data_IF_695287042936
#
_entry.id   IF_695287042936
#
_cell.length_a   1.000
_cell.length_b   1.000
_cell.length_c   1.000
_cell.angle_alpha   90.00
_cell.angle_beta   90.00
_cell.angle_gamma   90.00
#
_symmetry.space_group_name_H-M   'P 1'
#
loop_
_entity.id
_entity.type
_entity.pdbx_description
1 polymer ?
#
# COMPACT_ATOMS: atom_id res chain seq x y z
N UNK A 1 -42.80 -0.06 -31.77
CA UNK A 1 -42.04 -0.76 -30.35
C UNK A 1 -40.62 -0.99 -30.83
N UNK A 2 -40.07 0.39 -30.04
CA UNK A 2 -39.03 0.67 -29.08
C UNK A 2 -38.01 0.56 -29.36
N UNK A 3 -37.76 1.81 -30.40
CA UNK A 3 -35.84 2.33 -30.46
C UNK A 3 -36.21 3.49 -29.17
N UNK A 4 -36.81 3.82 -28.55
CA UNK A 4 -36.47 4.32 -27.31
C UNK A 4 -36.22 3.84 -25.92
N UNK A 5 -35.95 2.30 -25.83
CA UNK A 5 -35.26 1.88 -25.09
C UNK A 5 -33.91 1.73 -25.60
N UNK A 6 -33.49 2.63 -26.08
CA UNK A 6 -31.72 2.49 -26.32
C UNK A 6 -30.97 3.98 -26.17
N UNK A 7 -31.60 5.05 -25.78
CA UNK A 7 -31.34 5.90 -25.63
C UNK A 7 -30.91 6.03 -24.10
N UNK A 8 -29.98 4.70 -23.77
CA UNK A 8 -28.82 5.26 -22.67
C UNK A 8 -27.98 6.30 -22.87
N UNK A 9 -28.27 7.30 -21.84
CA UNK A 9 -27.35 8.34 -21.48
C UNK A 9 -25.83 7.42 -21.68
N UNK A 10 -25.39 7.60 -22.61
CA UNK A 10 -24.05 7.38 -22.73
C UNK A 10 -22.75 7.98 -22.07
N UNK A 11 -23.02 9.89 -21.80
CA UNK A 11 -22.54 10.54 -21.77
C UNK A 11 -22.08 10.29 -20.00
N UNK A 12 -20.90 10.64 -19.98
CA UNK A 12 -20.01 10.54 -18.66
C UNK A 12 -20.36 11.63 -17.97
N UNK A 13 -21.42 11.50 -16.90
CA UNK A 13 -21.71 12.49 -16.07
C UNK A 13 -20.38 12.69 -14.91
N UNK A 14 -20.21 11.46 -14.08
CA UNK A 14 -19.17 11.33 -13.44
C UNK A 14 -17.72 11.86 -13.31
N UNK A 15 -17.16 13.13 -13.29
CA UNK A 15 -16.10 13.14 -13.63
C UNK A 15 -14.95 12.92 -12.50
N UNK A 16 -15.38 11.79 -12.03
CA UNK A 16 -14.05 11.35 -10.98
C UNK A 16 -13.26 10.67 -11.33
N UNK A 17 -11.91 11.84 -11.35
CA UNK A 17 -10.58 11.15 -11.56
C UNK A 17 -9.83 11.16 -10.46
N UNK A 18 -8.69 10.37 -10.65
CA UNK A 18 -7.18 10.19 -9.16
C UNK A 18 -6.20 10.43 -9.87
N UNK A 19 -5.08 11.32 -9.24
CA UNK A 19 -3.86 11.55 -9.41
C UNK A 19 -3.13 10.90 -9.39
N UNK A 20 -2.33 10.04 -9.62
CA UNK A 20 -1.13 9.18 -9.36
C UNK A 20 0.39 9.76 -9.47
N UNK A 21 0.72 9.94 -8.23
CA UNK A 21 2.26 9.65 -8.49
C UNK A 21 3.21 9.99 -7.19
N UNK A 22 4.49 9.99 -7.15
CA UNK A 22 5.18 9.74 -6.24
C UNK A 22 6.20 10.90 -6.19
N UNK A 23 7.06 10.73 -4.54
CA UNK A 23 8.03 11.57 -4.36
C UNK A 23 9.26 10.97 -5.04
N UNK A 24 10.43 11.68 -5.18
CA UNK A 24 11.76 11.21 -6.50
C UNK A 24 12.45 10.62 -5.45
N UNK A 25 13.20 9.91 -5.54
CA UNK A 25 13.71 8.67 -5.07
C UNK A 25 13.45 7.78 -4.38
N UNK A 26 12.36 7.40 -5.29
CA UNK A 26 12.02 5.49 -5.25
C UNK A 26 12.19 4.46 -5.04
N UNK A 27 12.53 3.36 -4.31
CA UNK A 27 12.92 2.27 -5.15
C UNK A 27 12.26 1.68 -6.24
N UNK A 28 12.99 0.44 -6.74
CA UNK A 28 12.67 0.09 -7.69
C UNK A 28 10.97 -0.85 -7.35
N UNK A 29 10.85 -1.20 -6.24
CA UNK A 29 9.78 -1.84 -5.87
C UNK A 29 8.16 -1.10 -5.94
N UNK A 30 8.68 -0.05 -5.11
CA UNK A 30 6.99 1.07 -5.20
C UNK A 30 7.01 2.18 -6.20
N UNK A 31 8.18 2.19 -7.09
CA UNK A 31 8.29 2.67 -8.68
C UNK A 31 6.98 1.84 -9.28
N UNK A 32 7.12 0.41 -9.17
CA UNK A 32 6.67 -0.80 -10.13
C UNK A 32 5.11 -0.62 -9.02
N UNK A 33 4.83 -0.28 -7.58
CA UNK A 33 3.81 -0.34 -7.49
C UNK A 33 3.12 0.55 -8.29
N UNK A 34 3.28 2.04 -8.15
CA UNK A 34 2.63 3.56 -8.54
C UNK A 34 2.42 3.05 -9.56
N UNK A 35 2.91 2.17 -10.83
CA UNK A 35 2.81 2.05 -12.11
C UNK A 35 1.37 1.35 -12.65
N UNK A 36 1.41 0.22 -10.96
CA UNK A 36 0.34 -0.88 -10.96
C UNK A 36 -0.76 -0.32 -10.82
N UNK A 37 -0.80 0.73 -9.71
CA UNK A 37 -2.04 1.73 -9.27
C UNK A 37 -2.72 2.27 -10.64
N UNK A 38 -1.67 3.10 -11.29
CA UNK A 38 -2.09 3.60 -13.01
C UNK A 38 -2.71 2.70 -13.49
N UNK A 39 -2.40 1.23 -13.63
CA UNK A 39 -2.99 0.36 -14.86
C UNK A 39 -4.06 -0.18 -14.22
N UNK A 40 -4.18 -0.13 -12.95
CA UNK A 40 -5.64 -0.77 -12.39
C UNK A 40 -6.65 0.11 -12.84
N UNK A 41 -6.68 1.76 -12.41
CA UNK A 41 -7.51 2.15 -12.35
C UNK A 41 -7.58 3.33 -13.92
N UNK A 42 -8.32 3.04 -14.67
CA UNK A 42 -8.82 3.55 -16.41
C UNK A 42 -8.95 5.00 -16.19
N UNK A 43 -9.08 5.57 -15.21
CA UNK A 43 -10.08 7.02 -15.12
C UNK A 43 -8.59 8.08 -14.07
N UNK A 44 -7.48 6.91 -13.84
CA UNK A 44 -6.29 7.21 -13.04
C UNK A 44 -5.45 8.78 -14.50
N UNK A 45 -4.80 9.87 -13.70
CA UNK A 45 -3.71 10.71 -14.68
C UNK A 45 -2.58 10.51 -13.83
N UNK A 46 -1.61 10.57 -14.96
CA UNK A 46 -0.12 10.60 -14.08
C UNK A 46 0.40 12.01 -13.57
N UNK A 47 0.96 12.14 -12.60
CA UNK A 47 1.88 13.63 -13.01
C UNK A 47 3.65 13.07 -12.76
N UNK A 48 4.46 14.03 -13.15
CA UNK A 48 5.93 13.96 -12.71
C UNK A 48 6.06 13.65 -11.12
N UNK A 49 7.21 13.09 -10.89
CA UNK A 49 7.83 13.08 -9.68
C UNK A 49 8.08 14.28 -8.79
N UNK A 50 7.43 14.79 -7.80
CA UNK A 50 7.52 15.77 -6.91
C UNK A 50 8.81 15.89 -6.02
N UNK A 51 9.38 17.27 -5.63
CA UNK A 51 9.94 16.98 -5.08
C UNK A 51 9.65 17.08 -3.68
N UNK A 52 10.61 16.52 -2.61
CA UNK A 52 10.47 16.08 -1.19
C UNK A 52 10.11 17.30 -0.35
N UNK A 53 10.68 18.26 -0.84
CA UNK A 53 10.68 19.56 -0.17
C UNK A 53 9.46 20.29 -0.55
N UNK A 54 8.69 19.68 -1.60
CA UNK A 54 7.20 20.63 -1.81
C UNK A 54 6.44 20.41 -0.36
N UNK A 55 5.47 21.32 -0.23
CA UNK A 55 4.80 20.96 0.54
C UNK A 55 3.53 20.74 -0.17
N UNK A 56 3.11 19.81 0.35
CA UNK A 56 1.67 18.86 0.66
C UNK A 56 0.74 19.80 0.27
N UNK A 57 0.70 20.70 0.51
CA UNK A 57 -0.82 21.68 0.29
C UNK A 57 -0.55 21.78 -1.42
N UNK A 58 0.33 22.10 -1.97
CA UNK A 58 0.43 22.38 -3.68
C UNK A 58 0.08 21.58 -4.40
N UNK A 59 -0.05 20.26 -3.51
CA UNK A 59 -0.90 19.07 -4.43
C UNK A 59 -2.28 19.19 -5.02
N UNK A 60 -3.05 20.69 -4.00
CA UNK A 60 -4.55 20.96 -4.49
C UNK A 60 -4.45 21.38 -5.81
N UNK A 61 -3.50 22.64 -5.58
CA UNK A 61 -3.36 23.34 -6.78
C UNK A 61 -3.17 22.21 -8.44
N UNK A 62 -1.93 21.76 -8.13
CA UNK A 62 -1.89 20.29 -9.08
C UNK A 62 -3.28 19.76 -9.62
N UNK A 63 -3.91 19.17 -8.58
CA UNK A 63 -5.25 18.47 -8.48
C UNK A 63 -6.08 19.39 -9.06
N UNK A 64 -6.31 20.44 -9.30
CA UNK A 64 -7.63 21.28 -9.79
C UNK A 64 -7.24 21.83 -10.95
N UNK A 65 -5.79 21.84 -11.47
CA UNK A 65 -5.22 22.33 -12.71
C UNK A 65 -5.27 20.55 -13.35
N UNK A 66 -5.20 19.87 -13.40
CA UNK A 66 -5.23 18.52 -13.72
C UNK A 66 -6.67 18.11 -13.50
N UNK A 67 -7.70 18.69 -13.02
CA UNK A 67 -8.97 18.46 -12.68
C UNK A 67 -9.39 17.22 -12.47
N UNK A 68 -8.67 16.90 -10.89
CA UNK A 68 -8.96 15.86 -10.08
C UNK A 68 -9.33 15.63 -8.71
N UNK A 69 -10.61 14.91 -8.65
CA UNK A 69 -11.16 14.99 -7.63
C UNK A 69 -10.77 14.25 -6.05
N UNK A 70 -9.49 13.01 -6.77
CA UNK A 70 -8.75 12.27 -5.66
C UNK A 70 -6.83 12.33 -6.14
N UNK A 71 -6.61 12.45 -4.84
CA UNK A 71 -5.11 11.96 -5.29
C UNK A 71 -4.44 10.95 -4.40
N UNK A 72 -3.92 10.20 -5.14
CA UNK A 72 -2.96 8.77 -4.57
C UNK A 72 -1.51 9.34 -4.24
N UNK A 73 -0.82 9.59 -3.26
CA UNK A 73 0.57 10.18 -3.43
C UNK A 73 1.10 9.43 -2.46
N UNK A 74 2.16 8.49 -3.30
CA UNK A 74 3.99 7.56 -2.63
C UNK A 74 4.33 8.18 -1.95
N UNK A 75 5.02 9.26 -1.09
CA UNK A 75 6.18 9.48 -0.06
C UNK A 75 6.73 8.29 -0.24
N UNK A 76 8.01 8.28 -0.66
CA UNK A 76 9.24 7.81 -0.25
C UNK A 76 10.50 7.65 0.35
N UNK A 77 10.76 7.13 0.94
CA UNK A 77 11.91 7.14 2.25
C UNK A 77 13.53 6.75 1.72
N UNK A 78 14.37 6.96 2.13
CA UNK A 78 15.83 6.45 1.68
C UNK A 78 15.89 5.42 2.78
N UNK A 79 15.44 4.75 3.63
CA UNK A 79 15.45 3.22 4.55
C UNK A 79 14.50 2.71 3.73
N UNK A 80 13.95 3.02 2.35
CA UNK A 80 13.21 1.53 2.23
C UNK A 80 11.80 1.41 2.42
N UNK A 81 11.25 2.60 2.85
CA UNK A 81 9.63 2.00 3.28
C UNK A 81 9.22 3.28 2.97
N UNK A 82 7.73 3.17 2.45
CA UNK A 82 6.79 3.75 1.77
C UNK A 82 5.27 4.59 2.71
N UNK A 83 4.85 5.44 2.76
CA UNK A 83 3.90 6.09 2.43
C UNK A 83 3.19 6.25 1.78
N UNK A 84 1.58 6.12 1.71
CA UNK A 84 0.67 6.40 0.58
C UNK A 84 -0.09 7.32 1.38
N UNK A 85 -0.93 8.23 0.49
CA UNK A 85 -1.74 9.71 0.96
C UNK A 85 -2.67 9.46 0.07
N UNK A 86 -3.68 9.20 0.34
CA UNK A 86 -5.16 8.99 -0.24
C UNK A 86 -5.76 9.95 0.41
N UNK A 87 -6.18 11.20 -0.74
CA UNK A 87 -7.32 12.34 -0.73
C UNK A 87 -7.99 12.69 -1.35
N UNK A 88 -8.92 13.04 -0.72
CA UNK A 88 -10.04 13.84 -1.42
C UNK A 88 -9.74 15.46 -1.91
N UNK A 89 -10.15 15.89 -2.82
CA UNK A 89 -10.42 17.11 -3.06
C UNK A 89 -11.51 18.29 -3.56
N UNK A 90 -11.62 18.99 -3.07
CA UNK A 90 -10.61 19.78 -1.87
C UNK A 90 -10.45 19.51 -1.21
N UNK A 91 -11.70 19.51 -0.42
CA UNK A 91 -12.28 19.67 1.14
C UNK A 91 -11.43 18.33 1.83
N UNK A 92 -10.80 17.34 1.41
CA UNK A 92 -10.60 15.93 2.08
C UNK A 92 -11.65 14.76 2.17
N UNK A 93 -11.13 14.05 2.96
CA UNK A 93 -10.22 14.05 4.72
C UNK A 93 -8.96 13.05 3.21
N UNK A 94 -8.16 13.39 3.73
CA UNK A 94 -6.62 12.59 3.64
C UNK A 94 -6.71 11.36 4.80
N UNK A 95 -6.27 10.49 3.72
CA UNK A 95 -5.75 9.13 4.99
C UNK A 95 -4.24 9.02 4.66
N UNK A 96 -3.49 8.57 6.03
CA UNK A 96 -1.89 8.37 5.45
C UNK A 96 -1.92 6.80 5.83
N UNK A 97 -1.47 6.34 5.35
CA UNK A 97 -0.98 4.65 5.23
C UNK A 97 0.40 4.64 5.27
N UNK A 98 1.02 2.93 5.70
CA UNK A 98 2.19 2.50 6.10
C UNK A 98 2.14 1.78 4.65
N UNK A 99 2.83 1.33 3.96
CA UNK A 99 2.88 0.23 2.98
C UNK A 99 3.65 -1.15 3.49
N UNK A 100 3.40 -1.83 3.38
CA UNK A 100 4.06 -3.43 3.92
C UNK A 100 3.78 -4.42 2.54
N UNK A 101 4.41 -5.35 3.02
CA UNK A 101 4.11 -6.70 1.99
C UNK A 101 4.04 -6.53 0.68
N UNK A 102 4.27 -5.63 -0.49
CA UNK A 102 4.38 -5.56 -1.39
C UNK A 102 4.65 -6.30 -2.36
N UNK A 103 4.03 -6.59 -3.30
CA UNK A 103 4.79 -7.77 -4.19
C UNK A 103 3.67 -7.21 -5.77
N UNK A 104 4.79 -6.63 -6.53
CA UNK A 104 3.88 -5.95 -7.58
C UNK A 104 3.52 -6.96 -8.90
N UNK A 105 2.81 -6.51 -10.04
CA UNK A 105 1.95 -7.15 -10.84
C UNK A 105 3.47 -7.83 -11.43
N UNK A 106 4.88 -7.60 -11.97
CA UNK A 106 5.44 -7.97 -12.85
C UNK A 106 6.03 -9.29 -11.61
N UNK A 107 6.23 -9.16 -10.10
CA UNK A 107 6.92 -9.73 -9.46
C UNK A 107 6.09 -11.05 -9.64
N UNK A 108 4.81 -11.31 -9.22
CA UNK A 108 3.67 -12.27 -9.33
C UNK A 108 3.30 -12.46 -10.69
N UNK A 109 4.30 -13.62 -11.16
CA UNK A 109 4.12 -14.57 -12.34
C UNK A 109 2.83 -15.55 -12.46
N UNK A 110 1.77 -14.43 -11.59
CA UNK A 110 0.09 -15.72 -11.64
C UNK A 110 -0.40 -15.76 -13.00
N UNK A 111 -1.32 -16.87 -12.79
CA UNK A 111 -2.04 -17.27 -13.94
C UNK A 111 -3.55 -16.59 -14.20
N UNK A 112 -3.36 -15.34 -13.19
CA UNK A 112 -4.36 -14.46 -13.53
C UNK A 112 -4.27 -13.35 -14.09
N UNK A 113 -5.35 -12.86 -15.10
CA UNK A 113 -5.21 -11.66 -15.79
C UNK A 113 -6.67 -10.98 -15.84
N UNK A 114 -6.77 -9.75 -16.15
CA UNK A 114 -7.30 -9.05 -16.28
C UNK A 114 -7.81 -8.28 -17.64
N UNK A 115 -8.77 -7.69 -18.34
CA UNK A 115 -9.19 -7.03 -19.55
C UNK A 115 -8.70 -5.33 -18.98
N UNK A 116 -7.66 -4.87 -19.60
CA UNK A 116 -7.20 -3.76 -18.97
C UNK A 116 -8.52 -2.46 -19.58
N UNK A 117 -8.46 -1.87 -18.68
CA UNK A 117 -9.89 -0.84 -18.30
C UNK A 117 -10.88 -1.36 -18.35
N UNK A 118 -10.95 -2.83 -17.88
CA UNK A 118 -12.33 -3.04 -17.25
C UNK A 118 -12.51 -2.53 -15.94
N UNK A 119 -13.62 -3.12 -15.09
CA UNK A 119 -14.12 -2.10 -14.00
C UNK A 119 -14.23 -3.18 -12.84
N UNK A 120 -13.20 -3.25 -11.45
CA UNK A 120 -12.99 -3.65 -10.27
C UNK A 120 -14.51 -4.17 -9.82
N UNK A 121 -14.94 -4.91 -8.89
CA UNK A 121 -15.81 -4.89 -8.25
C UNK A 121 -15.04 -4.89 -6.69
N UNK A 122 -15.31 -3.88 -5.89
CA UNK A 122 -14.89 -3.55 -4.65
C UNK A 122 -15.71 -4.36 -3.95
N UNK A 123 -14.84 -5.09 -3.14
CA UNK A 123 -15.37 -6.29 -2.04
C UNK A 123 -14.56 -6.09 -0.39
N UNK A 124 -15.43 -5.49 0.14
CA UNK A 124 -14.86 -5.36 1.58
C UNK A 124 -15.50 -6.19 2.84
N UNK A 125 -14.58 -6.35 3.57
CA UNK A 125 -14.78 -7.39 4.63
C UNK A 125 -15.83 -6.79 5.67
N UNK A 126 -16.92 -7.66 6.31
CA UNK A 126 -17.60 -7.28 7.93
C UNK A 126 -17.40 -5.93 8.43
N UNK A 127 -15.90 -6.08 9.01
CA UNK A 127 -15.07 -4.89 9.99
C UNK A 127 -15.70 -3.54 9.34
N UNK A 128 -15.61 -3.37 7.59
CA UNK A 128 -15.94 -2.07 6.95
C UNK A 128 -17.33 -1.24 7.25
N UNK A 129 -17.91 -2.53 8.09
CA UNK A 129 -19.50 -1.91 7.71
C UNK A 129 -19.87 -1.64 9.24
N UNK A 130 -19.06 -2.18 10.53
CA UNK A 130 -19.40 -1.88 11.71
C UNK A 130 -19.12 -0.35 11.85
N UNK A 131 -20.07 0.18 12.82
CA UNK A 131 -20.65 1.55 13.18
C UNK A 131 -19.19 1.78 14.47
N UNK A 132 -19.11 0.78 14.87
CA UNK A 132 -18.04 1.16 16.19
C UNK A 132 -16.85 1.33 15.83
N UNK A 133 -16.55 1.17 14.43
CA UNK A 133 -15.40 1.61 13.71
C UNK A 133 -15.28 2.68 12.85
N UNK A 134 -15.83 3.80 12.73
CA UNK A 134 -15.96 5.23 12.17
C UNK A 134 -14.74 4.75 11.39
N UNK A 135 -13.77 4.91 11.39
CA UNK A 135 -12.45 4.66 10.84
C UNK A 135 -12.59 4.13 9.73
N UNK A 136 -12.91 3.16 9.80
CA UNK A 136 -12.76 2.19 9.02
C UNK A 136 -13.73 2.37 7.81
N UNK A 137 -14.86 3.00 8.01
CA UNK A 137 -15.93 3.76 7.39
C UNK A 137 -15.60 4.70 6.13
N UNK A 138 -14.88 5.73 6.62
CA UNK A 138 -14.11 6.56 6.15
C UNK A 138 -12.60 6.36 5.50
N UNK A 139 -12.29 5.20 5.44
CA UNK A 139 -10.76 4.37 4.82
C UNK A 139 -11.81 3.63 3.29
N UNK A 140 -13.79 2.99 3.82
CA UNK A 140 -14.00 2.43 2.55
C UNK A 140 -14.70 3.22 1.83
N UNK A 141 -14.70 4.49 2.16
CA UNK A 141 -15.30 5.82 1.42
C UNK A 141 -14.14 6.33 0.20
N UNK A 142 -13.44 6.01 1.14
CA UNK A 142 -12.01 6.88 0.29
C UNK A 142 -11.50 5.73 -0.57
N UNK A 143 -11.43 4.25 -0.09
CA UNK A 143 -11.21 3.29 -1.42
C UNK A 143 -12.14 3.19 -2.48
N UNK A 144 -13.42 3.61 -2.29
CA UNK A 144 -14.55 3.47 -3.23
C UNK A 144 -14.73 4.36 -4.02
N UNK A 145 -14.01 5.65 -3.84
CA UNK A 145 -13.56 6.88 -4.48
C UNK A 145 -12.69 7.21 -5.48
N UNK A 146 -11.52 6.06 -4.84
CA UNK A 146 -10.08 6.47 -5.73
C UNK A 146 -9.97 4.92 -6.61
N UNK A 147 -10.78 3.91 -6.18
CA UNK A 147 -10.56 2.76 -6.95
C UNK A 147 -12.09 2.11 -7.95
N UNK A 148 -13.16 3.02 -7.59
CA UNK A 148 -14.68 2.97 -8.33
C UNK A 148 -14.54 3.71 -9.69
N UNK A 149 -14.61 2.70 -10.42
CA UNK A 149 -14.45 3.53 -11.96
C UNK A 149 -15.74 4.22 -11.91
N UNK A 150 -15.50 5.52 -12.72
CA UNK A 150 -17.04 6.34 -12.75
C UNK A 150 -17.70 5.35 -14.07
N UNK A 151 -19.06 5.30 -13.75
CA UNK A 151 -20.35 5.09 -14.94
C UNK A 151 -19.59 5.92 -16.31
N UNK A 152 -19.74 5.18 -17.44
CA UNK A 152 -19.75 5.61 -19.01
C UNK A 152 -18.25 6.55 -18.90
N UNK A 153 -16.80 6.26 -18.00
CA UNK A 153 -15.52 6.76 -18.19
C UNK A 153 -15.08 6.38 -19.84
N UNK A 154 -14.65 6.97 -20.21
CA UNK A 154 -14.41 7.05 -22.15
C UNK A 154 -13.39 5.70 -21.96
N UNK A 155 -12.60 5.42 -21.12
CA UNK A 155 -11.21 5.00 -20.87
C UNK A 155 -11.52 3.19 -20.80
N UNK A 156 -13.23 3.10 -19.65
CA UNK A 156 -13.26 1.68 -19.21
C UNK A 156 -14.29 1.48 -20.04
N UNK A 157 -14.39 -0.22 -20.18
CA UNK A 157 -14.85 -1.06 -20.56
C UNK A 157 -15.81 -1.25 -19.76
N UNK A 158 -17.37 -2.08 -20.50
CA UNK A 158 -18.26 -2.15 -19.58
C UNK A 158 -18.18 -3.81 -18.88
N UNK A 159 -16.91 -4.29 -18.46
CA UNK A 159 -17.17 -5.59 -17.77
C UNK A 159 -16.46 -5.33 -16.65
N UNK A 160 -16.64 -6.41 -15.89
CA UNK A 160 -16.57 -6.56 -14.64
C UNK A 160 -15.92 -8.08 -14.27
N UNK A 161 -14.87 -8.25 -14.86
CA UNK A 161 -13.75 -9.55 -14.90
C UNK A 161 -12.71 -9.50 -14.06
N UNK A 162 -12.87 -8.99 -12.94
CA UNK A 162 -12.13 -8.49 -11.84
C UNK A 162 -12.26 -8.52 -10.58
N UNK A 163 -11.95 -8.85 -9.10
CA UNK A 163 -12.07 -8.32 -8.14
C UNK A 163 -11.10 -6.87 -7.27
N UNK A 164 -11.23 -6.59 -6.28
CA UNK A 164 -10.40 -6.06 -5.56
C UNK A 164 -11.10 -6.24 -3.95
N UNK A 165 -10.65 -6.70 -3.23
CA UNK A 165 -10.74 -7.36 -1.79
C UNK A 165 -9.69 -6.39 -0.80
N UNK A 166 -10.20 -5.86 0.15
CA UNK A 166 -9.92 -5.08 1.24
C UNK A 166 -10.68 -6.04 2.47
N UNK A 167 -9.48 -6.45 3.23
CA UNK A 167 -9.89 -7.36 4.16
C UNK A 167 -9.41 -6.49 5.30
N UNK A 168 -10.18 -6.42 6.72
CA UNK A 168 -9.54 -5.66 8.28
C UNK A 168 -8.74 -6.98 9.09
N UNK A 169 -7.62 -6.99 9.24
CA UNK A 169 -6.49 -7.66 9.91
C UNK A 169 -5.43 -7.66 10.93
N UNK A 170 -5.19 -7.68 11.73
CA UNK A 170 -4.29 -7.60 12.63
C UNK A 170 -4.51 -5.71 12.48
N UNK A 171 -5.54 -4.89 12.73
CA UNK A 171 -5.11 -3.24 12.79
C UNK A 171 -4.67 -3.10 11.35
N UNK A 172 -5.02 -3.44 10.22
CA UNK A 172 -4.02 -3.67 9.00
C UNK A 172 -5.23 -4.02 7.79
N UNK A 173 -5.08 -2.78 6.40
CA UNK A 173 -5.47 -3.51 4.80
C UNK A 173 -5.11 -4.37 4.61
N UNK A 174 -5.63 -5.31 4.46
CA UNK A 174 -5.17 -6.20 3.19
C UNK A 174 -5.55 -5.84 2.21
N UNK A 175 -4.86 -5.91 0.77
CA UNK A 175 -5.39 -5.49 -0.55
C UNK A 175 -5.26 -6.54 -1.26
N UNK A 176 -6.04 -7.30 -1.86
CA UNK A 176 -5.64 -8.56 -3.00
C UNK A 176 -6.32 -8.36 -3.95
N UNK A 177 -6.25 -8.70 -5.44
CA UNK A 177 -6.30 -8.04 -6.20
C UNK A 177 -6.65 -9.88 -7.27
N UNK A 178 -8.39 -10.20 -7.69
CA UNK A 178 -8.33 -11.61 -8.65
C UNK A 178 -9.26 -11.62 -9.47
N UNK A 179 -8.98 -12.22 -10.31
CA UNK A 179 -9.99 -12.47 -11.80
C UNK A 179 -10.89 -13.03 -10.98
N UNK A 180 -11.89 -12.84 -11.85
CA UNK A 180 -13.20 -13.59 -11.69
C UNK A 180 -13.70 -14.23 -12.67
N UNK A 181 -12.96 -15.88 -12.76
CA UNK A 181 -13.16 -16.90 -13.72
C UNK A 181 -14.71 -17.28 -14.29
N UNK A 182 -14.80 -17.11 -15.76
CA UNK A 182 -16.80 -17.51 -15.77
C UNK A 182 -16.63 -18.58 -15.35
N UNK A 183 -17.71 -19.30 -15.20
CA UNK A 183 -18.45 -20.02 -14.74
C UNK A 183 -18.27 -21.30 -15.99
N UNK A 184 -17.84 -22.46 -16.09
CA UNK A 184 -17.98 -22.94 -17.68
C UNK A 184 -19.72 -23.10 -18.00
N UNK A 185 -19.92 -23.50 -19.04
CA UNK A 185 -21.70 -23.78 -20.03
C UNK A 185 -22.64 -24.28 -18.09
N UNK A 186 -21.42 -25.81 -18.51
CA UNK A 186 -22.35 -26.69 -16.90
C UNK A 186 -22.35 -26.90 -15.87
N UNK A 187 -21.96 -25.19 -15.25
CA UNK A 187 -22.21 -24.72 -14.25
C UNK A 187 -22.89 -23.22 -14.23
N UNK A 188 -23.66 -22.58 -14.87
CA UNK A 188 -23.86 -21.75 -14.78
C UNK A 188 -24.72 -21.12 -14.03
N UNK A 189 -25.77 -22.29 -13.33
CA UNK A 189 -26.53 -22.06 -12.21
C UNK A 189 -26.15 -21.76 -11.02
N UNK A 190 -25.20 -21.91 -10.63
CA UNK A 190 -24.75 -22.61 -9.43
C UNK A 190 -23.28 -21.12 -8.71
N UNK A 191 -23.86 -20.69 -8.46
CA UNK A 191 -22.44 -19.60 -7.86
C UNK A 191 -21.58 -19.79 -7.06
N UNK A 192 -21.19 -21.54 -6.66
CA UNK A 192 -20.31 -21.90 -5.90
C UNK A 192 -18.97 -22.55 -6.88
N UNK A 193 -19.23 -22.19 -8.06
CA UNK A 193 -18.68 -22.56 -8.96
C UNK A 193 -17.53 -21.86 -10.06
N UNK A 194 -17.26 -20.04 -8.95
CA UNK A 194 -16.35 -18.96 -10.02
C UNK A 194 -15.55 -19.59 -8.37
N UNK A 195 -14.31 -19.36 -9.71
CA UNK A 195 -12.78 -19.54 -8.61
C UNK A 195 -12.39 -18.10 -8.57
N UNK A 196 -11.45 -17.68 -7.60
CA UNK A 196 -10.56 -16.21 -7.71
C UNK A 196 -9.55 -16.72 -8.09
N UNK A 197 -8.85 -16.24 -9.44
CA UNK A 197 -7.49 -16.33 -9.33
C UNK A 197 -6.39 -15.22 -9.08
N UNK A 198 -5.52 -15.34 -8.17
CA UNK A 198 -4.64 -13.86 -7.65
C UNK A 198 -4.31 -13.61 -8.94
N UNK A 199 -4.47 -11.98 -9.53
CA UNK A 199 -3.53 -11.33 -10.40
C UNK A 199 -2.37 -10.46 -10.04
N UNK A 200 -2.78 -9.51 -8.70
CA UNK A 200 -1.73 -8.88 -8.17
C UNK A 200 -2.34 -7.27 -8.55
N UNK A 201 -1.20 -6.10 -7.90
CA UNK A 201 -0.63 -6.77 -7.19
C UNK A 201 -0.75 -6.64 -5.66
N UNK A 202 -0.28 -7.36 -4.88
CA UNK A 202 -0.37 -7.58 -3.31
C UNK A 202 0.11 -6.52 -2.63
N UNK A 203 -0.60 -6.30 -1.47
CA UNK A 203 0.12 -5.10 -0.17
C UNK A 203 -0.65 -4.65 0.62
N UNK A 204 -0.06 -4.73 2.13
CA UNK A 204 -0.80 -4.08 2.96
C UNK A 204 -0.78 -3.11 3.43
N UNK A 205 -1.76 -2.47 3.77
CA UNK A 205 -1.61 -0.59 4.13
C UNK A 205 -1.97 -0.82 5.58
N UNK A 206 -1.10 0.00 6.69
CA UNK A 206 -0.90 0.11 7.89
C UNK A 206 -1.76 1.52 8.01
N UNK A 207 -3.02 2.03 8.64
CA UNK A 207 -3.41 2.99 8.75
C UNK A 207 -2.62 4.21 9.89
N UNK A 208 -1.98 5.05 9.39
CA UNK A 208 -1.64 5.83 10.34
C UNK A 208 -2.14 7.07 11.02
N UNK A 209 -2.63 7.80 10.22
CA UNK A 209 -3.39 8.82 10.93
C UNK A 209 -4.53 9.25 9.72
N UNK A 210 -5.49 10.09 9.82
CA UNK A 210 -6.60 10.66 9.02
C UNK A 210 -6.69 11.77 9.75
N UNK A 211 -6.56 12.78 8.44
CA UNK A 211 -7.01 14.32 8.38
C UNK A 211 -8.51 14.67 7.95
N UNK A 212 -8.52 15.78 8.64
CA UNK A 212 -10.24 16.37 8.14
C UNK A 212 -10.41 17.07 6.78
N UNK A 213 -8.63 17.63 6.05
CA UNK A 213 -8.26 18.57 5.21
C UNK A 213 -8.17 17.47 4.13
N UNK A 214 -8.05 18.20 2.90
CA UNK A 214 -6.83 18.04 2.37
C UNK A 214 -5.44 18.01 2.47
N UNK A 215 -4.41 17.40 2.35
CA UNK A 215 -2.97 17.35 2.90
C UNK A 215 -2.68 18.49 3.92
N UNK A 216 -3.95 18.69 4.73
CA UNK A 216 -4.05 19.43 5.86
C UNK A 216 -5.19 19.45 6.66
N UNK A 217 -5.14 20.07 7.85
CA UNK A 217 -6.27 20.09 8.75
C UNK A 217 -6.52 19.18 10.05
N UNK A 218 -7.20 19.04 11.00
CA UNK A 218 -7.00 18.75 11.94
C UNK A 218 -6.97 16.98 12.14
N UNK A 219 -6.11 16.54 12.86
CA UNK A 219 -6.27 14.95 12.47
C UNK A 219 -7.71 14.57 13.58
N UNK A 220 -8.20 13.40 12.89
CA UNK A 220 -9.15 13.30 13.29
C UNK A 220 -9.45 11.90 13.91
N UNK A 221 -8.41 10.88 13.69
CA UNK A 221 -7.87 9.94 14.01
C UNK A 221 -6.41 9.66 13.81
N UNK A 222 -5.98 8.99 14.75
CA UNK A 222 -4.40 8.55 14.72
C UNK A 222 -4.32 7.45 15.04
N UNK A 223 -3.50 6.20 14.80
CA UNK A 223 -3.34 4.91 15.34
C UNK A 223 -2.38 4.70 16.61
N UNK A 224 -2.85 4.70 17.86
CA UNK A 224 -1.44 4.44 19.03
C UNK A 224 -0.71 3.54 18.67
N UNK A 225 -0.94 2.00 17.98
CA UNK A 225 -0.01 1.37 17.99
C UNK A 225 0.97 1.22 17.02
N UNK A 226 0.68 2.20 16.24
CA UNK A 226 1.80 2.63 14.72
C UNK A 226 3.07 3.46 15.56
N UNK A 227 3.97 2.66 15.04
CA UNK A 227 5.09 2.85 15.19
C UNK A 227 6.33 3.10 14.20
N UNK A 228 6.47 4.28 13.66
CA UNK A 228 7.35 4.45 12.60
C UNK A 228 9.03 3.34 12.41
N UNK A 229 8.92 3.31 11.19
CA UNK A 229 9.86 1.93 10.89
C UNK A 229 11.66 3.47 11.45
N UNK A 230 11.07 4.46 11.31
CA UNK A 230 12.57 5.15 11.60
C UNK A 230 13.02 4.61 13.49
N UNK A 231 11.80 4.93 14.27
CA UNK A 231 12.00 4.50 15.55
C UNK A 231 12.42 3.04 16.16
N UNK A 232 11.73 2.38 14.69
CA UNK A 232 11.82 1.27 15.09
C UNK A 232 13.63 0.59 14.59
N UNK A 233 14.04 1.29 13.56
CA UNK A 233 15.55 0.06 13.21
C UNK A 233 16.17 1.73 14.06
N UNK A 234 16.17 2.58 14.49
CA UNK A 234 16.57 3.26 15.93
C UNK A 234 17.22 2.21 17.18
N UNK A 235 15.67 1.87 17.40
CA UNK A 235 15.78 0.61 19.05
C UNK A 235 16.52 -0.04 18.42
N UNK A 236 16.37 -1.26 17.28
CA UNK A 236 16.69 -2.16 16.59
C UNK A 236 19.01 -1.86 16.53
N UNK A 237 19.12 -0.36 16.23
CA UNK A 237 20.83 -0.08 16.20
C UNK A 237 21.13 0.00 17.49
N UNK A 238 19.97 0.77 18.62
CA UNK A 238 20.43 0.53 19.96
C UNK A 238 20.82 -1.01 20.74
N UNK A 239 19.68 -1.78 20.69
CA UNK A 239 19.91 -3.24 21.41
C UNK A 239 20.91 -3.62 20.14
N UNK A 240 21.63 -3.56 19.12
CA UNK A 240 22.41 -4.12 18.47
C UNK A 240 23.98 -3.83 19.11
N UNK A 241 24.01 -2.08 19.12
CA UNK A 241 25.46 -1.74 19.59
C UNK A 241 25.63 -1.93 21.21
N UNK A 242 24.21 -2.08 22.44
CA UNK A 242 24.39 -2.76 23.68
C UNK A 242 25.09 -4.00 23.37
N UNK A 243 24.75 -5.25 22.52
CA UNK A 243 24.85 -6.31 22.16
C UNK A 243 26.62 -6.56 21.97
N UNK A 244 26.61 -5.77 21.01
CA UNK A 244 28.11 -6.02 20.73
C UNK A 244 28.71 -4.69 21.71
N UNK A 245 28.87 -4.74 22.81
CA UNK A 245 29.20 -3.95 23.48
C UNK A 245 29.64 -4.98 25.40
N UNK A 246 28.22 -5.66 25.26
CA UNK A 246 28.49 -7.14 26.03
C UNK A 246 29.65 -8.11 25.45
N UNK A 247 29.64 -8.26 24.37
CA UNK A 247 30.47 -9.33 23.36
C UNK A 247 31.68 -8.93 23.81
N UNK A 248 31.78 -7.81 23.67
CA UNK A 248 33.37 -7.17 23.57
C UNK A 248 33.76 -7.29 25.18
N UNK A 249 32.98 -6.55 26.08
CA UNK A 249 33.27 -6.60 27.43
C UNK A 249 33.22 -8.43 27.97
N UNK A 250 32.27 -9.20 27.39
CA UNK A 250 33.01 -11.22 27.49
C UNK A 250 34.30 -11.73 27.03
N UNK A 251 34.23 -10.76 25.96
CA UNK A 251 35.84 -11.34 25.05
C UNK A 251 37.08 -10.55 26.12
N UNK A 252 36.98 -9.38 26.23
CA UNK A 252 37.91 -9.00 27.36
C UNK A 252 38.12 -9.68 28.75
N UNK A 253 37.12 -9.89 29.36
CA UNK A 253 37.39 -10.69 30.58
C UNK A 253 37.51 -12.72 30.46
N UNK A 254 37.43 -13.12 29.07
CA UNK A 254 37.94 -14.30 28.82
C UNK A 254 39.50 -14.26 28.57
N UNK A 255 40.06 -13.12 27.62
CA UNK A 255 41.58 -12.54 27.32
C UNK A 255 41.90 -12.79 28.79
N UNK A 256 41.51 -11.94 29.79
CA UNK A 256 42.32 -11.43 30.70
C UNK A 256 42.25 -12.83 31.73
N UNK A 257 41.49 -13.81 31.48
CA UNK A 257 41.50 -15.00 32.19
C UNK A 257 42.39 -15.97 31.38
N UNK A 258 42.49 -15.91 30.81
CA UNK A 258 42.98 -16.92 29.50
C UNK A 258 44.90 -16.61 30.20
N UNK A 259 45.18 -15.11 30.14
CA UNK A 259 46.39 -14.26 30.85
C UNK A 259 47.02 -14.44 31.90
N UNK A 260 45.92 -14.64 32.72
CA UNK A 260 46.01 -15.28 34.01
C UNK A 260 46.20 -16.72 34.31
N UNK A 261 45.83 -17.10 33.38
CA UNK A 261 46.14 -19.33 33.25
C UNK A 261 47.40 -19.51 32.83
N UNK A 262 47.76 -18.84 32.03
CA UNK A 262 49.36 -18.84 31.24
C UNK A 262 50.06 -19.33 32.98
N UNK A 263 50.09 -21.13 33.13
CA UNK A 263 51.89 -21.86 33.89
C UNK A 263 52.61 -21.12 33.10
N UNK A 264 53.41 -20.72 34.16
CA UNK A 264 54.81 -20.66 34.16
C UNK A 264 55.21 -22.18 33.28
N UNK A 265 56.30 -21.91 32.11
CA UNK A 265 56.77 -22.85 31.32
C UNK A 265 57.03 -24.19 32.17
N UNK A 266 56.66 -25.44 32.06
CA UNK A 266 57.33 -26.30 32.66
C UNK A 266 58.77 -26.96 32.77
N UNK A 267 59.89 -27.10 33.11
CA UNK A 267 61.03 -27.85 32.97
C UNK A 267 61.09 -28.92 32.16
N UNK A 268 59.73 -29.55 31.23
CA UNK A 268 59.58 -30.91 31.18
C UNK A 268 59.32 -30.35 29.59
N UNK A 269 58.62 -28.98 29.17
CA UNK A 269 58.53 -28.63 27.95
C UNK A 269 60.07 -27.89 26.73
N UNK A 270 61.07 -27.80 27.69
CA UNK A 270 62.06 -27.74 27.16
C UNK A 270 63.22 -29.09 26.88
N UNK A 271 62.30 -30.23 26.75
CA UNK A 271 63.38 -31.76 26.58
C UNK A 271 62.76 -32.06 25.21
N UNK A 272 61.21 -31.42 25.23
CA UNK A 272 60.68 -31.69 23.77
C UNK A 272 60.78 -30.97 23.00
N UNK A 273 60.92 -29.85 22.49
CA UNK A 273 61.79 -28.93 21.23
C UNK A 273 62.84 -29.96 21.07
#
# INVERSE_FOLDING_TARGET
MDADYIQRETRWTNKQRVLVFSSKGSSPKYRHLTEDFKAMMPHSKSEPKLDKNLDMREINDICEMRSCNNAVYFEHHRSNYCYVYFAGMPAGPTIKFQVYNVTTLNELKLSGNCLKGSRPLLHFDTAFNDESNSQLQVMKNMFQRVFGVPRNHPKAKPFHDHMMGFYWIDGKVWVRHYQISPVSSDYLDNPEYQTLTEIGPRFVLEPVLILNGSFSGNVIYKNTDFRSPAVLMRSMRKDAGESALQSAIQNEETQTRKDGAQMEPDHLDEMFE
#
